data_IF_646618409836
#
_entry.id   IF_646618409836
#
_cell.length_a   1.000
_cell.length_b   1.000
_cell.length_c   1.000
_cell.angle_alpha   90.00
_cell.angle_beta   90.00
_cell.angle_gamma   90.00
#
_symmetry.space_group_name_H-M   'P 1'
#
loop_
_entity.id
_entity.type
_entity.pdbx_description
1 polymer ?
#
# COMPACT_ATOMS: atom_id res chain seq x y z
N UNK A 1 -11.24 -17.08 -4.50
CA UNK A 1 -10.72 -17.11 -2.91
C UNK A 1 -9.59 -15.98 -2.34
N UNK A 2 -8.69 -16.46 -3.89
CA UNK A 2 -7.28 -15.80 -3.43
C UNK A 2 -7.38 -14.64 -3.13
N UNK A 3 -8.19 -13.79 -3.59
CA UNK A 3 -8.57 -12.54 -3.76
C UNK A 3 -8.70 -11.80 -2.20
N UNK A 4 -9.06 -12.82 -1.33
CA UNK A 4 -9.53 -12.43 -0.15
C UNK A 4 -8.31 -13.20 1.16
N UNK A 5 -7.54 -13.81 0.62
CA UNK A 5 -6.99 -14.33 1.89
C UNK A 5 -5.02 -13.64 1.52
N UNK A 6 -4.74 -13.35 0.59
CA UNK A 6 -3.56 -13.25 0.23
C UNK A 6 -3.41 -11.69 0.96
N UNK A 7 -4.03 -10.68 0.95
CA UNK A 7 -3.89 -9.34 1.28
C UNK A 7 -3.82 -9.94 3.07
N UNK A 8 -4.67 -10.82 3.58
CA UNK A 8 -4.35 -10.94 5.02
C UNK A 8 -3.11 -11.67 5.12
N UNK A 9 -2.73 -12.90 4.63
CA UNK A 9 -1.47 -13.14 4.62
C UNK A 9 -0.70 -12.78 4.49
N UNK A 10 -0.41 -11.60 3.82
CA UNK A 10 0.79 -10.16 3.32
C UNK A 10 0.71 -9.32 4.30
N UNK A 11 -0.47 -9.23 5.64
CA UNK A 11 0.18 -8.45 6.89
C UNK A 11 0.68 -9.78 7.69
N UNK A 12 -0.07 -10.92 7.92
CA UNK A 12 0.47 -12.05 8.76
C UNK A 12 2.08 -12.12 9.02
N UNK A 13 2.22 -12.07 6.86
CA UNK A 13 3.89 -11.89 6.83
C UNK A 13 4.98 -11.10 7.08
N UNK A 14 4.35 -9.75 7.04
CA UNK A 14 4.77 -8.58 7.24
C UNK A 14 5.19 -8.35 9.20
N UNK A 15 4.10 -8.80 9.21
CA UNK A 15 3.96 -9.00 11.19
C UNK A 15 5.32 -10.27 11.80
N UNK A 16 5.24 -11.55 10.81
CA UNK A 16 6.35 -12.10 11.87
C UNK A 16 7.61 -12.21 11.12
N UNK A 17 7.98 -11.38 10.13
CA UNK A 17 9.17 -10.97 9.41
C UNK A 17 9.54 -9.82 11.03
N UNK A 18 8.66 -8.53 10.86
CA UNK A 18 9.52 -7.97 11.99
C UNK A 18 9.08 -8.21 12.86
N UNK A 19 8.73 -9.24 13.44
CA UNK A 19 9.59 -9.90 14.39
C UNK A 19 10.72 -11.07 14.73
N UNK A 20 11.22 -11.29 13.65
CA UNK A 20 11.78 -12.31 13.11
C UNK A 20 13.32 -11.41 13.22
N UNK A 21 12.98 -10.34 12.43
CA UNK A 21 14.43 -9.49 11.66
C UNK A 21 14.46 -8.41 12.84
N UNK A 22 15.30 -8.17 13.28
CA UNK A 22 16.42 -7.44 13.86
C UNK A 22 16.41 -6.20 13.71
N UNK A 23 15.56 -5.11 14.53
CA UNK A 23 15.30 -3.55 14.12
C UNK A 23 16.75 -3.18 13.57
N UNK A 24 17.99 -3.34 13.20
CA UNK A 24 18.87 -2.91 12.74
C UNK A 24 19.12 -2.92 11.61
N UNK A 25 18.32 -4.07 10.73
CA UNK A 25 18.91 -3.96 9.04
C UNK A 25 17.68 -3.36 8.08
N UNK A 26 18.10 -2.10 8.34
CA UNK A 26 17.38 -0.93 7.54
C UNK A 26 17.00 -1.24 6.12
N UNK A 27 18.60 -1.73 5.31
CA UNK A 27 18.82 -1.74 4.27
C UNK A 27 17.97 -2.75 3.38
N UNK A 28 17.58 -3.83 3.88
CA UNK A 28 16.91 -4.94 2.83
C UNK A 28 15.77 -4.20 2.97
N UNK A 29 15.01 -3.87 4.17
CA UNK A 29 13.58 -3.04 3.99
C UNK A 29 13.65 -1.94 3.54
N UNK A 30 14.53 -1.03 2.88
CA UNK A 30 14.60 -0.07 1.87
C UNK A 30 14.77 -0.76 0.57
N UNK A 31 15.12 -1.67 0.44
CA UNK A 31 15.20 -2.88 -0.83
C UNK A 31 14.10 -3.34 -1.36
N UNK A 32 13.55 -3.83 -0.20
CA UNK A 32 11.94 -4.19 -0.61
C UNK A 32 10.78 -3.48 -0.54
N UNK A 33 10.84 -1.95 -0.15
CA UNK A 33 10.27 -1.00 -0.09
C UNK A 33 9.99 -0.70 -1.49
N UNK A 34 11.38 -0.47 -2.26
CA UNK A 34 11.56 -0.23 -2.83
C UNK A 34 11.22 -1.03 -4.83
N UNK A 35 11.32 -2.54 -4.30
CA UNK A 35 10.73 -3.47 -5.22
C UNK A 35 9.33 -3.51 -5.10
N UNK A 36 8.78 -3.42 -4.01
CA UNK A 36 7.21 -3.79 -3.86
C UNK A 36 6.58 -2.21 -4.20
N UNK A 37 7.36 -0.84 -4.54
CA UNK A 37 6.96 0.19 -5.10
C UNK A 37 7.12 0.31 -6.69
N UNK A 38 7.77 -0.19 -6.67
CA UNK A 38 7.80 -0.46 -8.30
C UNK A 38 7.24 -1.64 -8.90
N UNK A 39 6.85 -2.62 -9.11
CA UNK A 39 6.24 -3.84 -9.15
C UNK A 39 4.50 -3.07 -9.12
N UNK A 40 4.02 -2.83 -7.85
CA UNK A 40 2.58 -2.00 -7.90
C UNK A 40 2.94 -0.70 -8.45
N UNK A 41 3.80 0.00 -8.85
CA UNK A 41 3.41 1.10 -9.95
C UNK A 41 3.35 0.30 -11.41
N UNK A 42 4.44 -0.43 -11.42
CA UNK A 42 4.10 -0.95 -13.04
C UNK A 42 2.76 -2.19 -12.98
N UNK A 43 2.61 -2.66 -12.62
CA UNK A 43 1.23 -3.46 -12.72
C UNK A 43 0.01 -1.82 -12.45
N UNK A 44 0.12 -1.03 -12.08
CA UNK A 44 -1.05 0.15 -12.49
C UNK A 44 -1.11 0.52 -13.64
N UNK A 45 0.67 0.72 -14.05
CA UNK A 45 0.76 1.36 -15.62
C UNK A 45 -0.34 0.34 -16.55
N UNK A 46 0.42 -0.83 -15.85
CA UNK A 46 0.01 -2.20 -17.63
C UNK A 46 -0.92 -2.67 -17.45
N UNK A 47 -1.88 -2.45 -16.33
CA UNK A 47 -2.90 -3.33 -15.73
C UNK A 47 -4.28 -2.54 -16.04
N UNK A 48 -4.12 -1.68 -15.05
CA UNK A 48 -4.78 -0.94 -13.62
C UNK A 48 -5.81 0.66 -14.71
N UNK A 49 -4.13 1.00 -15.01
CA UNK A 49 -4.44 2.55 -16.31
C UNK A 49 -5.13 2.56 -17.15
N UNK A 50 -4.72 1.04 -18.16
CA UNK A 50 -5.49 1.15 -19.48
C UNK A 50 -7.06 1.44 -19.01
N UNK A 51 -7.25 -0.12 -18.34
CA UNK A 51 -8.12 -0.25 -18.31
C UNK A 51 -9.36 0.64 -17.55
N UNK A 52 -9.15 1.81 -16.95
CA UNK A 52 -9.86 2.67 -16.52
C UNK A 52 -10.18 3.81 -17.66
N UNK A 53 -9.08 4.05 -18.84
CA UNK A 53 -9.37 4.72 -19.92
C UNK A 53 -10.14 4.27 -20.87
N UNK A 54 -10.32 3.01 -21.04
CA UNK A 54 -11.28 2.14 -22.04
C UNK A 54 -12.37 2.42 -21.90
N UNK A 55 -12.64 2.43 -20.35
CA UNK A 55 -14.24 2.68 -19.99
C UNK A 55 -15.08 3.60 -19.49
N UNK A 56 -13.73 5.05 -19.60
CA UNK A 56 -14.05 6.22 -18.79
C UNK A 56 -13.55 7.88 -19.81
N UNK A 57 -14.46 8.77 -19.68
CA UNK A 57 -13.91 10.17 -20.88
C UNK A 57 -12.40 10.37 -20.34
N UNK A 58 -11.91 10.64 -20.86
CA UNK A 58 -10.15 10.80 -20.92
C UNK A 58 -9.83 11.74 -19.50
N UNK A 59 -10.66 12.95 -20.39
CA UNK A 59 -10.39 14.17 -18.94
C UNK A 59 -10.59 14.06 -17.41
N UNK A 60 -12.04 13.01 -17.27
CA UNK A 60 -12.72 12.75 -16.20
C UNK A 60 -11.82 11.65 -15.30
N UNK A 61 -11.15 10.92 -16.32
CA UNK A 61 -9.92 9.81 -15.53
C UNK A 61 -8.79 10.42 -14.54
N UNK A 62 -8.11 11.72 -15.87
CA UNK A 62 -7.34 12.42 -14.96
C UNK A 62 -7.62 13.24 -14.06
N UNK A 63 -9.14 13.63 -13.50
CA UNK A 63 -9.63 14.61 -12.20
C UNK A 63 -9.45 13.08 -11.47
N UNK A 64 -10.01 12.20 -11.45
CA UNK A 64 -10.31 11.27 -10.65
C UNK A 64 -8.76 10.84 -10.28
N UNK A 65 -7.75 10.44 -10.55
CA UNK A 65 -6.57 10.20 -10.77
C UNK A 65 -5.45 11.16 -9.82
N UNK A 66 -6.21 12.46 -10.15
CA UNK A 66 -5.30 13.76 -9.79
C UNK A 66 -6.35 13.68 -7.95
N UNK A 67 -7.24 13.59 -7.92
CA UNK A 67 -8.34 13.57 -6.57
C UNK A 67 -7.60 12.51 -5.44
N UNK A 68 -7.36 11.25 -6.26
CA UNK A 68 -6.69 9.75 -5.65
C UNK A 68 -5.27 10.40 -4.89
N UNK A 69 -4.21 11.22 -6.01
CA UNK A 69 -2.76 11.70 -5.63
C UNK A 69 -3.35 12.67 -4.40
N UNK A 70 -4.02 13.66 -4.48
CA UNK A 70 -4.61 14.52 -2.92
C UNK A 70 -5.11 13.87 -2.26
N UNK A 71 -5.88 12.60 -2.02
CA UNK A 71 -6.61 12.48 -1.24
C UNK A 71 -5.63 11.87 -0.53
N UNK A 72 -4.75 10.67 -1.54
CA UNK A 72 -3.65 10.19 -0.79
C UNK A 72 -2.40 11.44 -0.05
N UNK A 73 -1.86 12.15 -0.30
CA UNK A 73 -1.45 13.13 0.35
C UNK A 73 -2.37 13.81 2.02
N UNK A 74 -3.47 13.89 1.64
CA UNK A 74 -4.18 14.39 2.92
C UNK A 74 -4.23 12.71 4.04
N UNK A 75 -4.05 11.57 3.70
CA UNK A 75 -4.07 10.69 4.45
C UNK A 75 -2.75 10.18 5.10
N UNK A 76 -1.60 10.63 3.92
CA UNK A 76 0.11 10.91 4.34
C UNK A 76 0.31 11.79 5.81
N UNK A 77 -0.45 12.69 5.63
CA UNK A 77 -0.31 13.90 6.38
C UNK A 77 -0.75 13.18 7.71
N UNK A 78 -1.76 12.84 7.99
CA UNK A 78 -2.66 11.42 9.02
C UNK A 78 -1.79 10.56 10.14
N UNK A 79 -0.90 9.71 8.60
CA UNK A 79 -0.19 8.70 9.05
C UNK A 79 1.09 8.91 9.45
N UNK A 80 1.58 10.13 9.08
CA UNK A 80 2.77 10.51 9.35
C UNK A 80 3.55 10.07 8.68
N UNK A 81 3.40 9.89 7.42
CA UNK A 81 4.37 8.60 6.21
C UNK A 81 4.56 7.48 6.74
N UNK A 82 3.65 6.66 7.51
CA UNK A 82 3.99 5.12 8.24
C UNK A 82 3.64 4.54 6.84
N UNK A 83 3.52 4.89 5.55
CA UNK A 83 3.62 3.92 4.27
C UNK A 83 4.28 3.63 3.58
N UNK A 84 5.77 4.83 3.86
CA UNK A 84 7.19 4.70 3.44
C UNK A 84 8.35 4.33 4.33
N UNK A 85 7.71 4.58 5.47
CA UNK A 85 8.98 4.23 6.64
C UNK A 85 9.05 5.46 7.21
N UNK A 86 8.55 6.47 7.26
CA UNK A 86 9.03 7.78 8.14
C UNK A 86 8.24 8.20 9.31
N UNK A 87 7.84 7.28 10.28
CA UNK A 87 7.62 7.23 11.19
C UNK A 87 8.97 7.49 12.61
N UNK A 88 8.14 8.64 13.39
CA UNK A 88 9.72 8.78 14.43
C UNK A 88 8.99 8.30 15.18
N UNK A 89 9.70 8.43 16.21
CA UNK A 89 9.17 6.96 17.66
C UNK A 89 9.62 8.04 18.40
N UNK A 90 8.80 8.59 18.98
CA UNK A 90 8.29 9.44 20.00
C UNK A 90 8.23 8.07 21.44
N UNK A 91 9.33 7.71 22.14
CA UNK A 91 8.99 6.30 23.49
C UNK A 91 8.38 6.93 24.57
N UNK A 92 7.68 8.24 24.69
CA UNK A 92 6.45 8.51 25.47
C UNK A 92 4.93 8.93 25.19
N UNK A 93 4.44 8.55 23.75
CA UNK A 93 3.13 8.37 23.06
C UNK A 93 2.50 6.98 24.01
N UNK A 94 1.45 7.23 24.61
CA UNK A 94 0.82 6.24 25.37
C UNK A 94 -0.53 6.11 24.66
N UNK A 95 -1.14 7.15 23.87
CA UNK A 95 -2.60 7.28 23.35
C UNK A 95 -2.19 6.86 22.18
N UNK A 96 -3.51 6.24 22.19
CA UNK A 96 -3.31 5.43 20.81
C UNK A 96 -3.47 5.78 19.65
N UNK A 97 -2.74 5.88 18.09
CA UNK A 97 -2.98 6.82 17.08
C UNK A 97 -3.97 6.83 16.31
N UNK A 98 -5.34 7.01 16.57
CA UNK A 98 -6.72 7.13 15.82
C UNK A 98 -6.17 7.33 14.62
N UNK A 99 -5.47 8.91 14.14
CA UNK A 99 -5.28 9.71 13.11
C UNK A 99 -4.81 8.58 12.18
N UNK A 100 -3.50 8.09 12.49
CA UNK A 100 -2.61 7.26 11.87
C UNK A 100 -3.36 5.95 11.44
N UNK A 101 -4.47 5.43 12.42
CA UNK A 101 -5.12 3.91 12.00
C UNK A 101 -6.02 4.00 11.03
N UNK A 102 -6.61 5.26 11.19
CA UNK A 102 -7.93 5.80 10.42
C UNK A 102 -7.68 5.96 8.82
N UNK A 103 -6.59 6.73 8.58
CA UNK A 103 -6.06 7.04 7.71
C UNK A 103 -5.28 5.33 7.05
N UNK A 104 -4.43 4.37 7.62
CA UNK A 104 -4.27 3.77 7.53
C UNK A 104 -5.79 2.34 6.69
N UNK A 105 -6.56 2.74 7.44
CA UNK A 105 -7.26 1.82 7.41
C UNK A 105 -8.01 2.27 5.71
N UNK A 106 -8.63 3.55 5.48
CA UNK A 106 -9.15 4.08 4.56
C UNK A 106 -8.14 3.88 3.22
N UNK A 107 -6.75 3.88 3.35
CA UNK A 107 -5.99 3.60 2.48
C UNK A 107 -6.37 2.08 1.98
N UNK A 108 -5.91 1.25 2.84
CA UNK A 108 -6.05 -0.01 2.72
C UNK A 108 -7.26 -0.83 2.40
N UNK A 109 -8.47 0.22 2.66
CA UNK A 109 -10.29 -0.20 2.08
C UNK A 109 -9.94 0.32 0.38
N UNK A 110 -9.93 1.31 0.25
CA UNK A 110 -9.60 2.27 -1.13
C UNK A 110 -8.69 0.56 -2.18
N UNK A 111 -7.49 0.36 -1.36
CA UNK A 111 -6.66 -0.17 -2.65
C UNK A 111 -7.33 -2.17 -2.91
N UNK A 112 -8.24 -2.47 -1.94
CA UNK A 112 -9.26 -3.46 -2.14
C UNK A 112 -9.87 -3.67 -3.02
N UNK A 113 -10.48 -2.37 -3.67
CA UNK A 113 -11.12 -2.25 -5.10
C UNK A 113 -10.88 -2.59 -6.02
N UNK A 114 -9.61 -2.46 -6.64
CA UNK A 114 -9.17 -2.45 -8.27
C UNK A 114 -8.88 -4.51 -7.66
N UNK A 115 -9.05 -4.87 -7.18
CA UNK A 115 -9.03 -6.82 -6.79
C UNK A 115 -10.14 -7.45 -7.57
N UNK A 116 -10.10 -7.85 -8.20
CA UNK A 116 -11.15 -8.82 -9.19
C UNK A 116 -10.81 -10.22 -9.71
N UNK A 117 -11.65 -10.69 -10.28
CA UNK A 117 -11.48 -12.42 -10.30
C UNK A 117 -10.10 -12.43 -11.70
N UNK A 118 -10.20 -11.99 -12.60
CA UNK A 118 -8.86 -11.81 -13.86
C UNK A 118 -8.10 -10.31 -13.46
N UNK A 119 -7.62 -10.37 -12.71
CA UNK A 119 -6.11 -9.69 -12.72
C UNK A 119 -5.36 -9.48 -11.65
N UNK A 120 -4.12 -9.28 -12.22
CA UNK A 120 -2.78 -9.64 -11.33
C UNK A 120 -2.46 -8.62 -9.91
N UNK A 121 -3.41 -7.58 -9.71
CA UNK A 121 -3.57 -6.35 -8.71
C UNK A 121 -3.70 -7.45 -7.55
N UNK A 122 -3.82 -8.50 -6.75
CA UNK A 122 -3.74 -9.21 -6.15
C UNK A 122 -2.20 -9.72 -5.90
N UNK A 123 -1.60 -9.25 -6.55
CA UNK A 123 -0.27 -9.96 -6.19
C UNK A 123 0.62 -8.46 -5.85
N UNK A 124 -0.09 -7.67 -6.71
CA UNK A 124 0.74 -5.91 -6.72
C UNK A 124 0.30 -5.96 -5.02
N UNK A 125 -0.89 -6.09 -4.76
CA UNK A 125 -1.47 -5.32 -3.44
C UNK A 125 -0.89 -6.48 -2.35
N UNK A 126 -0.79 -7.35 -2.44
CA UNK A 126 0.24 -8.23 -1.94
C UNK A 126 1.73 -7.64 -1.47
N UNK A 127 2.37 -8.05 -2.37
CA UNK A 127 3.61 -7.61 -2.41
C UNK A 127 3.62 -6.20 -2.12
N UNK A 128 2.60 -5.32 -1.96
CA UNK A 128 3.10 -3.90 -1.44
C UNK A 128 2.56 -4.26 0.58
N UNK A 129 1.89 -4.80 0.30
CA UNK A 129 1.35 -4.78 2.11
C UNK A 129 2.03 -5.62 2.66
N UNK A 130 3.04 -6.17 2.25
CA UNK A 130 4.35 -6.69 2.86
C UNK A 130 5.26 -5.74 3.91
N UNK A 131 5.70 -5.15 3.24
CA UNK A 131 6.83 -3.45 3.58
C UNK A 131 5.68 -2.89 4.45
N UNK A 132 4.67 -2.23 4.68
CA UNK A 132 3.72 -1.60 4.97
C UNK A 132 3.58 -2.35 6.33
N UNK A 133 3.11 -3.26 6.46
CA UNK A 133 2.71 -3.85 7.63
C UNK A 133 4.09 -4.66 8.52
N UNK A 134 5.17 -4.71 7.80
CA UNK A 134 6.60 -4.78 8.96
C UNK A 134 6.80 -3.42 9.61
N UNK A 135 6.40 -2.04 8.41
CA UNK A 135 6.95 -1.01 9.48
C UNK A 135 5.68 -0.47 10.25
N UNK A 136 4.59 -0.50 10.56
CA UNK A 136 3.35 -0.88 11.13
C UNK A 136 4.22 -1.64 12.89
N UNK A 137 4.03 -3.01 12.17
CA UNK A 137 4.25 -3.70 13.44
C UNK A 137 5.55 -2.95 13.99
N UNK A 138 6.76 -2.49 13.33
CA UNK A 138 7.08 -2.36 14.33
C UNK A 138 6.93 -1.02 15.24
N UNK A 139 6.41 -0.07 14.62
CA UNK A 139 6.01 1.02 15.28
C UNK A 139 5.21 0.89 16.56
N UNK A 140 4.23 0.18 16.32
CA UNK A 140 3.34 -0.66 17.41
C UNK A 140 4.44 -1.30 18.43
N UNK A 141 5.23 -2.16 18.07
CA UNK A 141 5.70 -2.83 19.21
C UNK A 141 7.00 -1.96 20.03
N UNK A 142 7.44 -1.10 19.14
CA UNK A 142 7.97 -0.01 19.66
C UNK A 142 7.56 1.03 20.39
N UNK A 143 6.54 1.24 20.34
CA UNK A 143 5.51 2.05 21.03
C UNK A 143 4.55 1.34 22.63
N UNK A 144 4.39 2.28 23.87
CA UNK A 144 4.21 1.71 24.44
C UNK A 144 3.04 1.50 25.02
N UNK A 145 2.06 0.86 24.10
CA UNK A 145 1.01 0.27 23.52
C UNK A 145 0.81 -1.32 24.17
N UNK A 146 -0.55 -1.38 25.06
CA UNK A 146 -0.56 -2.65 25.19
C UNK A 146 -1.09 -3.61 24.07
N UNK A 147 -0.35 -5.28 23.95
CA UNK A 147 -0.74 -5.96 23.18
C UNK A 147 -2.08 -5.89 22.61
N UNK A 148 -3.01 -5.77 23.25
CA UNK A 148 -4.32 -6.33 22.62
C UNK A 148 -4.51 -4.64 21.71
N UNK A 149 -4.02 -3.55 21.94
CA UNK A 149 -4.38 -2.34 20.66
C UNK A 149 -3.07 -3.18 19.48
N UNK A 150 -2.27 -3.58 19.94
CA UNK A 150 -1.42 -3.73 18.61
C UNK A 150 -2.00 -5.37 17.53
N UNK A 151 -2.81 -6.13 18.24
CA UNK A 151 -3.25 -6.89 17.48
C UNK A 151 -5.02 -6.42 17.47
N UNK A 152 -5.97 -5.51 17.85
CA UNK A 152 -6.64 -5.08 17.23
C UNK A 152 -6.26 -4.12 15.95
N UNK A 153 -5.23 -3.41 16.02
CA UNK A 153 -4.80 -2.70 14.94
C UNK A 153 -4.36 -3.61 13.68
N UNK A 154 -4.03 -4.36 13.71
CA UNK A 154 -3.31 -5.13 12.61
C UNK A 154 -4.42 -5.97 12.31
N UNK A 155 -5.45 -6.34 13.02
CA UNK A 155 -6.31 -7.16 12.56
C UNK A 155 -7.46 -6.50 11.74
N UNK A 156 -8.03 -5.11 12.42
CA UNK A 156 -8.08 -4.32 11.56
C UNK A 156 -8.04 -3.99 10.51
N UNK A 157 -6.78 -3.47 10.32
CA UNK A 157 -5.97 -2.70 9.13
C UNK A 157 -5.94 -4.34 7.83
N UNK A 158 -5.62 -5.59 8.74
CA UNK A 158 -5.61 -6.81 7.92
C UNK A 158 -6.96 -6.86 6.47
N UNK A 159 -8.48 -6.46 7.59
CA UNK A 159 -9.31 -6.57 7.00
C UNK A 159 -9.76 -5.67 5.96
N UNK A 160 -9.53 -4.67 6.25
CA UNK A 160 -9.72 -3.41 5.37
C UNK A 160 -9.38 -3.39 3.61
N UNK A 161 -8.52 -4.40 3.39
CA UNK A 161 -8.74 -4.78 1.65
C UNK A 161 -9.86 -5.67 1.52
N UNK A 162 -9.83 -7.00 1.92
CA UNK A 162 -10.55 -7.88 1.47
C UNK A 162 -12.22 -7.03 1.59
N UNK A 163 -12.41 -6.26 2.97
CA UNK A 163 -13.70 -5.52 2.92
C UNK A 163 -13.31 -4.81 1.92
N UNK A 164 -12.96 -4.16 1.23
CA UNK A 164 -12.57 -3.27 -0.24
C UNK A 164 -13.21 -3.74 -1.42
N UNK A 165 -12.08 -5.16 -1.58
CA UNK A 165 -12.52 -6.45 -2.88
C UNK A 165 -14.14 -6.78 -2.34
N UNK A 166 -14.73 -6.90 -0.99
CA UNK A 166 -15.88 -7.73 -1.32
C UNK A 166 -17.05 -6.68 -1.55
N UNK A 167 -16.62 -4.91 -1.56
CA UNK A 167 -17.97 -4.25 -1.66
C UNK A 167 -17.50 -3.82 -3.14
N UNK A 168 -16.31 -4.37 -3.75
CA UNK A 168 -16.24 -4.15 -5.15
C UNK A 168 -17.37 -5.28 -5.97
N UNK A 169 -16.32 -6.32 -5.39
CA UNK A 169 -17.06 -7.34 -6.60
C UNK A 169 -18.32 -8.10 -5.93
N UNK A 170 -18.69 -7.58 -4.65
CA UNK A 170 -20.23 -8.67 -4.17
C UNK A 170 -21.51 -7.71 -4.28
N UNK A 171 -21.27 -6.34 -4.39
CA UNK A 171 -22.55 -5.32 -3.86
C UNK A 171 -22.64 -4.82 -5.35
N UNK A 172 -23.81 -4.89 -5.87
CA UNK A 172 -25.04 -4.11 -6.62
C UNK A 172 -24.13 -2.68 -6.91
N UNK A 173 -23.20 -2.72 -6.77
CA UNK A 173 -22.33 -1.08 -7.25
C UNK A 173 -22.37 -1.07 -9.29
N UNK A 174 -22.88 0.00 -9.59
CA UNK A 174 -22.84 0.46 -11.21
C UNK A 174 -21.34 -0.01 -11.50
N UNK A 175 -20.93 -0.68 -12.68
CA UNK A 175 -19.46 -0.64 -13.08
C UNK A 175 -18.61 0.49 -13.55
N UNK A 176 -19.40 1.14 -13.67
CA UNK A 176 -19.04 3.36 -13.98
C UNK A 176 -18.91 3.39 -12.54
N UNK A 177 -19.33 3.35 -11.73
CA UNK A 177 -18.48 3.73 -10.45
C UNK A 177 -17.36 3.13 -9.75
N UNK A 178 -16.86 1.74 -10.31
CA UNK A 178 -16.24 0.96 -9.97
C UNK A 178 -14.98 1.29 -10.55
N UNK A 179 -14.75 1.84 -11.98
CA UNK A 179 -14.06 2.54 -12.96
C UNK A 179 -13.40 3.83 -12.27
N UNK A 180 -14.08 5.26 -11.39
CA UNK A 180 -14.22 5.93 -11.18
C UNK A 180 -13.19 5.47 -9.56
N UNK A 181 -13.58 4.89 -9.03
CA UNK A 181 -13.11 4.22 -7.86
C UNK A 181 -11.60 4.11 -8.18
N UNK A 182 -11.26 2.83 -8.90
CA UNK A 182 -10.27 2.49 -9.09
C UNK A 182 -9.51 3.51 -10.26
N UNK A 183 -10.08 4.43 -10.96
CA UNK A 183 -9.27 5.78 -11.19
C UNK A 183 -8.54 6.50 -9.61
N UNK A 184 -9.48 7.06 -8.56
CA UNK A 184 -8.85 7.24 -7.88
C UNK A 184 -7.72 6.36 -6.79
N UNK A 185 -8.11 5.30 -7.36
CA UNK A 185 -7.00 3.98 -6.80
C UNK A 185 -5.53 4.14 -7.65
N UNK A 186 -5.74 4.24 -8.58
CA UNK A 186 -4.52 4.79 -9.56
C UNK A 186 -3.61 5.79 -8.96
N UNK A 187 -4.56 7.15 -8.35
CA UNK A 187 -3.84 8.14 -8.04
C UNK A 187 -3.35 8.00 -6.34
N UNK A 188 -3.52 6.91 -5.73
CA UNK A 188 -3.27 6.79 -4.56
C UNK A 188 -2.13 5.82 -4.98
N UNK A 189 -2.01 4.74 -5.75
CA UNK A 189 -0.76 4.22 -6.40
C UNK A 189 0.56 4.90 -6.88
N UNK A 190 0.25 5.73 -7.49
CA UNK A 190 1.20 6.84 -8.19
C UNK A 190 1.80 7.68 -6.89
N UNK A 191 0.85 8.04 -6.43
CA UNK A 191 1.45 9.02 -5.22
C UNK A 191 2.50 7.92 -3.94
N UNK A 192 2.18 6.87 -3.77
CA UNK A 192 3.19 5.84 -2.61
C UNK A 192 4.06 5.50 -3.25
N UNK A 193 3.72 4.67 -4.59
CA UNK A 193 5.01 4.44 -5.39
C UNK A 193 5.83 5.58 -5.80
N UNK A 194 5.78 6.64 -6.06
CA UNK A 194 6.69 7.65 -6.54
C UNK A 194 7.21 8.52 -5.21
N UNK A 195 6.64 8.01 -4.06
CA UNK A 195 7.57 8.48 -2.58
C UNK A 195 8.32 7.42 -1.96
N UNK A 196 7.95 6.22 -2.65
CA UNK A 196 9.03 5.30 -2.19
C UNK A 196 10.28 5.34 -3.21
N UNK A 197 9.65 5.34 -4.29
CA UNK A 197 11.33 5.16 -5.29
C UNK A 197 12.10 6.46 -5.74
N UNK A 198 11.54 7.82 -5.28
CA UNK A 198 12.83 8.74 -5.23
C UNK A 198 12.55 9.45 -3.92
N UNK A 199 11.69 9.46 -3.05
CA UNK A 199 12.54 10.04 -1.75
C UNK A 199 13.06 9.23 -0.80
N UNK A 200 13.25 7.89 -0.62
CA UNK A 200 13.78 7.11 0.04
C UNK A 200 15.09 7.35 -0.68
N UNK A 201 16.21 8.04 -1.19
CA UNK A 201 17.06 8.29 -1.58
C UNK A 201 17.90 9.34 -0.77
N UNK A 202 18.78 8.45 0.66
CA UNK A 202 19.43 9.39 1.17
C UNK A 202 20.66 9.96 0.43
N UNK A 203 20.71 11.06 0.60
CA UNK A 203 22.41 12.02 -0.05
C UNK A 203 22.94 11.86 -1.03
N UNK A 204 21.58 12.02 -2.45
CA UNK A 204 22.11 11.88 -4.06
C UNK A 204 23.33 10.97 -4.70
N UNK A 205 23.50 10.11 -3.47
CA UNK A 205 24.52 8.51 -4.23
C UNK A 205 23.48 7.74 -4.46
N UNK A 206 24.10 8.02 -5.56
CA UNK A 206 23.54 6.57 -7.01
C UNK A 206 23.62 4.88 -6.15
N UNK A 207 22.31 4.35 -6.05
CA UNK A 207 22.48 2.85 -5.16
C UNK A 207 22.14 1.62 -6.26
N UNK A 208 23.02 1.22 -6.69
CA UNK A 208 22.52 0.65 -7.67
C UNK A 208 21.75 -0.96 -7.62
N UNK A 209 21.75 -1.29 -6.02
CA UNK A 209 20.97 -2.55 -5.63
C UNK A 209 19.30 -1.51 -5.65
N UNK A 210 19.10 -0.34 -5.42
CA UNK A 210 17.61 0.13 -5.25
C UNK A 210 17.36 0.23 -6.68
N UNK A 211 18.25 0.47 -7.54
CA UNK A 211 17.92 0.71 -9.40
C UNK A 211 17.86 -1.17 -9.59
N UNK A 212 18.25 -1.89 -9.17
CA UNK A 212 18.06 -3.41 -9.51
C UNK A 212 17.07 -4.18 -8.88
N UNK A 213 16.68 -3.54 -7.55
CA UNK A 213 15.07 -4.02 -7.25
C UNK A 213 14.28 -3.12 -7.55
N UNK A 214 14.55 -2.11 -8.22
CA UNK A 214 13.22 -1.46 -9.01
C UNK A 214 12.98 -2.21 -10.63
N UNK A 215 14.32 -2.59 -10.90
CA UNK A 215 14.27 -3.31 -12.43
C UNK A 215 13.54 -4.06 -12.30
N UNK A 216 13.76 -5.04 -11.35
CA UNK A 216 13.23 -6.57 -11.02
C UNK A 216 12.00 -6.14 -10.78
N UNK A 217 11.21 -5.19 -10.15
CA UNK A 217 10.05 -5.48 -9.78
C UNK A 217 9.01 -4.80 -11.35
N UNK A 218 9.34 -4.29 -12.07
CA UNK A 218 9.11 -4.04 -13.78
C UNK A 218 9.09 -4.93 -14.03
N UNK A 219 10.00 -5.73 -14.16
CA UNK A 219 10.16 -7.35 -15.04
C UNK A 219 9.31 -7.72 -14.93
N UNK A 220 9.28 -7.93 -13.49
CA UNK A 220 8.35 -9.08 -12.54
C UNK A 220 6.63 -8.78 -12.90
N UNK A 221 6.18 -7.84 -13.08
CA UNK A 221 5.36 -6.93 -13.19
C UNK A 221 4.50 -7.33 -14.44
N UNK A 222 5.48 -6.84 -15.45
CA UNK A 222 5.10 -6.97 -17.32
C UNK A 222 5.28 -8.98 -17.27
N UNK A 223 5.91 -9.69 -16.64
CA UNK A 223 6.03 -10.99 -17.32
C UNK A 223 4.61 -11.69 -16.58
N UNK A 224 3.97 -11.47 -15.62
CA UNK A 224 2.73 -11.89 -14.88
C UNK A 224 1.27 -11.26 -16.18
#
# INVERSE_FOLDING_TARGET
MQQYILPILAVVIGLLVSIVTDHKRNYLSKLLLSFSGSFLLALTLFDLLPEVYEHLETKQTGVFIMAGILLQVVLEFFSKGAEHGHIHIHHDETKFPWLLFLSLCIHSFLEGFPIHHHNDMVYGVMVHKIPIAMLITTYLLSSNFSKQKCIFFLIVFGLMTPLGTLISNQMDIALTYIYYINAIVIGIFFHISTTILFESSEGHKFNISKLTAIILGFIIAYSI
#
